data_IF_296465989158
#
_entry.id   IF_296465989158
#
_cell.length_a   1.000
_cell.length_b   1.000
_cell.length_c   1.000
_cell.angle_alpha   90.00
_cell.angle_beta   90.00
_cell.angle_gamma   90.00
#
_symmetry.space_group_name_H-M   'P 1'
#
loop_
_entity.id
_entity.type
_entity.pdbx_description
1 polymer ?
#
# COMPACT_ATOMS: atom_id res chain seq x y z
N UNK A 1 18.23 12.98 5.90
CA UNK A 1 16.70 13.42 4.98
C UNK A 1 15.76 12.05 5.40
N UNK A 2 15.14 12.81 6.36
CA UNK A 2 13.89 12.07 7.17
C UNK A 2 12.83 11.89 5.91
N UNK A 3 12.68 10.55 4.84
CA UNK A 3 12.05 9.74 3.99
C UNK A 3 10.43 10.66 4.41
N UNK A 4 10.05 11.12 3.67
CA UNK A 4 8.73 12.01 4.22
C UNK A 4 8.18 10.48 4.78
N UNK A 5 6.90 10.50 5.17
CA UNK A 5 6.32 9.18 6.09
C UNK A 5 5.05 9.32 5.38
N UNK A 6 4.29 8.61 5.32
CA UNK A 6 2.66 8.49 5.13
C UNK A 6 1.93 8.91 6.47
N UNK A 7 0.92 9.53 6.19
CA UNK A 7 0.11 10.07 7.65
C UNK A 7 -0.31 8.99 8.76
N UNK A 8 0.05 9.26 9.84
CA UNK A 8 -0.11 8.64 11.17
C UNK A 8 -1.78 8.21 11.01
N UNK A 9 -2.69 8.54 10.29
CA UNK A 9 -3.66 7.45 10.14
C UNK A 9 -3.96 6.15 9.47
N UNK A 10 -3.22 6.76 7.76
CA UNK A 10 -3.35 5.74 7.17
C UNK A 10 -1.95 5.08 7.55
N UNK A 11 -0.89 4.91 7.81
CA UNK A 11 0.45 3.86 8.40
C UNK A 11 -0.37 3.08 9.81
N UNK A 12 -1.41 3.37 10.52
CA UNK A 12 -1.67 2.58 11.46
C UNK A 12 -3.09 1.62 10.81
N UNK A 13 -3.85 2.35 10.14
CA UNK A 13 -4.68 2.01 9.03
C UNK A 13 -3.97 -0.02 8.06
N UNK A 14 -2.84 0.61 7.50
CA UNK A 14 -2.22 -0.52 7.05
C UNK A 14 -1.56 -1.69 7.99
N UNK A 15 -1.02 -1.24 9.20
CA UNK A 15 -0.60 -1.82 10.32
C UNK A 15 -1.56 -2.62 10.98
N UNK A 16 -3.20 -2.40 10.95
CA UNK A 16 -3.57 -3.46 11.16
C UNK A 16 -4.40 -4.53 10.42
N UNK A 17 -4.87 -3.81 9.25
CA UNK A 17 -4.75 -4.98 8.07
C UNK A 17 -4.13 -5.75 7.68
N UNK A 18 -2.19 -5.84 7.59
CA UNK A 18 -1.51 -6.22 7.74
C UNK A 18 -1.83 -7.36 8.76
N UNK A 19 -2.38 -6.78 9.97
CA UNK A 19 -1.90 -7.91 10.94
C UNK A 19 -3.58 -9.22 11.05
N UNK A 20 -4.63 -8.30 10.36
CA UNK A 20 -5.79 -9.03 9.94
C UNK A 20 -5.05 -10.39 9.14
N UNK A 21 -4.62 -9.48 7.83
CA UNK A 21 -4.15 -10.87 6.74
C UNK A 21 -3.30 -12.25 7.48
N UNK A 22 -2.16 -11.51 8.06
CA UNK A 22 -1.48 -12.50 8.33
C UNK A 22 -2.38 -13.76 10.05
N UNK A 23 -3.45 -13.31 10.33
CA UNK A 23 -4.09 -13.94 11.20
C UNK A 23 -4.86 -14.87 10.53
N UNK A 24 -5.81 -13.86 9.14
CA UNK A 24 -6.56 -14.98 8.58
C UNK A 24 -6.18 -15.89 7.29
N UNK A 25 -4.91 -15.21 7.05
CA UNK A 25 -4.00 -16.66 6.25
C UNK A 25 -2.48 -16.95 6.59
N UNK A 26 -2.75 -18.54 6.37
CA UNK A 26 -1.34 -18.89 7.39
C UNK A 26 -0.22 -19.08 5.80
N UNK A 27 -0.71 -19.49 4.52
CA UNK A 27 0.25 -19.15 3.37
C UNK A 27 0.90 -18.16 3.59
N UNK A 28 2.25 -17.85 3.31
CA UNK A 28 3.17 -16.85 3.13
C UNK A 28 3.26 -16.02 2.05
N UNK A 29 2.67 -16.92 0.69
CA UNK A 29 2.88 -15.91 -0.37
C UNK A 29 1.65 -15.36 -0.78
N UNK A 30 0.45 -16.09 -0.16
CA UNK A 30 -0.80 -15.20 -0.18
C UNK A 30 -0.87 -14.38 0.36
N UNK A 31 -0.09 -14.26 1.95
CA UNK A 31 -0.15 -13.35 2.53
C UNK A 31 0.99 -11.56 1.71
N UNK A 32 1.61 -12.45 0.69
CA UNK A 32 2.37 -10.83 0.44
C UNK A 32 1.69 -10.85 -0.78
N UNK A 33 1.11 -11.00 -1.44
CA UNK A 33 -0.15 -10.70 -2.20
C UNK A 33 -1.27 -9.53 -1.93
N UNK A 34 -1.92 -9.92 -1.23
CA UNK A 34 -3.11 -9.24 0.00
C UNK A 34 -2.31 -7.92 -0.14
N UNK A 35 -1.31 -7.83 0.70
CA UNK A 35 -0.54 -6.64 1.33
C UNK A 35 -0.31 -6.24 0.39
N UNK A 36 0.21 -6.77 -0.75
CA UNK A 36 0.49 -5.80 -2.29
C UNK A 36 -0.79 -4.90 -2.49
N UNK A 37 -1.67 -5.25 -2.66
CA UNK A 37 -3.15 -5.07 -3.45
C UNK A 37 -3.85 -4.15 -2.35
N UNK A 38 -3.24 -4.34 -0.65
CA UNK A 38 -3.78 -3.10 0.00
C UNK A 38 -2.91 -2.05 0.15
N UNK A 39 -1.34 -2.19 -0.48
CA UNK A 39 -0.74 -0.65 -0.74
C UNK A 39 -1.29 -0.21 -1.93
N UNK A 40 -1.72 -0.83 -2.73
CA UNK A 40 -2.14 -0.84 -4.19
C UNK A 40 -3.86 0.56 -4.19
N UNK A 41 -4.41 -0.28 -2.95
CA UNK A 41 -5.82 0.64 -2.95
C UNK A 41 -5.79 1.94 -2.00
N UNK A 42 -4.39 1.97 -1.09
CA UNK A 42 -4.17 2.87 -0.38
C UNK A 42 -3.44 3.77 -1.48
N UNK A 43 -2.46 3.43 -2.27
CA UNK A 43 -2.04 4.53 -3.38
C UNK A 43 -3.34 5.43 -4.12
N UNK A 44 -4.56 3.97 -5.03
CA UNK A 44 -5.37 4.53 -5.73
C UNK A 44 -6.58 5.60 -4.61
N UNK A 45 -6.84 5.08 -3.71
CA UNK A 45 -7.48 6.28 -2.90
C UNK A 45 -6.72 7.78 -2.50
N UNK A 46 -6.29 8.00 -3.38
CA UNK A 46 -5.37 9.12 -3.32
C UNK A 46 -4.54 9.73 -2.24
N UNK A 47 -4.17 8.23 -1.58
CA UNK A 47 -2.55 8.59 -0.44
C UNK A 47 -1.79 8.25 -1.22
N UNK A 48 -1.00 9.25 -2.15
CA UNK A 48 -0.07 8.75 -2.90
C UNK A 48 0.92 10.22 -2.73
N UNK A 49 2.37 9.46 -2.48
CA UNK A 49 3.52 10.31 -1.65
C UNK A 49 3.85 11.42 -2.80
N UNK A 50 3.86 10.59 -4.33
CA UNK A 50 4.33 11.22 -5.64
C UNK A 50 3.28 11.16 -6.11
N UNK A 51 2.71 12.69 -6.35
CA UNK A 51 1.90 13.04 -7.70
C UNK A 51 2.57 13.50 -8.75
N UNK A 52 3.70 12.04 -9.78
CA UNK A 52 4.42 12.15 -10.32
C UNK A 52 4.77 10.49 -10.99
N UNK A 53 3.20 10.07 -11.45
CA UNK A 53 3.59 8.72 -12.18
C UNK A 53 1.87 8.83 -13.24
N UNK A 54 1.54 10.03 -13.70
CA UNK A 54 0.78 10.09 -14.59
C UNK A 54 0.94 10.46 -16.21
N UNK A 55 2.13 10.17 -16.73
CA UNK A 55 2.65 10.35 -17.87
C UNK A 55 3.57 9.92 -18.81
N UNK A 56 3.29 8.62 -18.59
CA UNK A 56 4.43 7.83 -19.29
C UNK A 56 3.57 6.59 -19.65
N UNK A 57 2.66 6.12 -19.42
CA UNK A 57 1.77 4.81 -20.49
C UNK A 57 1.03 4.44 -21.68
N UNK A 58 0.48 6.38 -21.71
CA UNK A 58 -0.48 6.51 -22.88
C UNK A 58 0.97 6.77 -24.31
N UNK A 59 2.28 6.71 -23.95
CA UNK A 59 2.74 6.88 -25.28
C UNK A 59 4.18 5.86 -25.40
N UNK A 60 3.47 4.56 -26.43
CA UNK A 60 4.23 3.52 -26.85
C UNK A 60 3.08 2.75 -27.47
#
# INVERSE_FOLDING_TARGET
MPRKRLPKSIRKFIRMEKAKIRRRILDLDKQKEEIGELYQKVKEAGYNKNNKLSTKVEAS
#
